data_IF_493589531349
#
_entry.id   IF_493589531349
#
_cell.length_a   1.000
_cell.length_b   1.000
_cell.length_c   1.000
_cell.angle_alpha   90.00
_cell.angle_beta   90.00
_cell.angle_gamma   90.00
#
_symmetry.space_group_name_H-M   'P 1'
#
loop_
_entity.id
_entity.type
_entity.pdbx_description
1 polymer ?
#
# COMPACT_ATOMS: atom_id res chain seq x y z
N UNK A 1 -2.50 -2.24 -4.40
CA UNK A 1 -2.24 -1.60 -5.45
C UNK A 1 -0.59 -1.98 -5.72
N UNK A 2 -0.73 -2.87 -6.56
CA UNK A 2 1.06 -3.54 -6.54
C UNK A 2 1.73 -2.31 -7.76
N UNK A 3 2.40 -1.06 -6.79
CA UNK A 3 3.25 -0.32 -7.91
C UNK A 3 4.51 -0.95 -8.05
N UNK A 4 4.76 -1.42 -9.49
CA UNK A 4 5.62 -1.73 -9.68
C UNK A 4 7.01 -0.90 -9.41
N UNK A 5 8.21 -1.02 -8.85
CA UNK A 5 9.03 -0.41 -8.09
C UNK A 5 9.66 0.68 -8.69
N UNK A 6 9.44 0.31 -10.66
CA UNK A 6 9.85 1.45 -11.70
C UNK A 6 9.16 2.39 -11.43
N UNK A 7 7.30 2.44 -11.86
CA UNK A 7 6.80 3.40 -11.59
C UNK A 7 6.51 4.29 -10.49
N UNK A 8 6.89 3.37 -8.79
CA UNK A 8 6.83 4.06 -7.88
C UNK A 8 8.09 5.25 -7.77
N UNK A 9 9.57 4.90 -7.96
CA UNK A 9 10.49 5.75 -8.24
C UNK A 9 10.39 7.06 -9.05
N UNK A 10 9.63 6.72 -10.32
CA UNK A 10 9.31 7.73 -11.09
C UNK A 10 8.06 8.79 -10.06
N UNK A 11 7.02 8.82 -10.13
CA UNK A 11 6.10 9.26 -9.16
C UNK A 11 6.76 9.72 -8.35
N UNK A 12 7.66 9.30 -6.98
CA UNK A 12 8.39 10.12 -6.53
C UNK A 12 9.21 10.97 -6.55
N UNK A 13 9.86 11.27 -7.65
CA UNK A 13 10.48 12.07 -8.45
C UNK A 13 9.70 13.35 -9.28
N UNK A 14 8.44 12.85 -9.81
CA UNK A 14 7.40 13.73 -10.12
C UNK A 14 5.94 14.02 -9.08
N UNK A 15 6.14 13.72 -7.90
CA UNK A 15 5.17 13.98 -7.17
C UNK A 15 4.29 15.56 -6.83
N UNK A 16 5.36 16.50 -7.21
CA UNK A 16 4.95 17.79 -7.09
C UNK A 16 3.98 18.18 -8.22
N UNK A 17 4.25 17.36 -9.50
CA UNK A 17 3.36 17.20 -10.36
C UNK A 17 2.25 16.64 -10.42
N UNK A 18 1.72 15.92 -9.09
CA UNK A 18 0.28 15.42 -9.34
C UNK A 18 -0.21 16.52 -8.24
N UNK A 19 -1.60 16.75 -8.87
CA UNK A 19 -2.74 17.42 -8.10
C UNK A 19 -3.65 16.26 -7.10
N UNK A 20 -3.60 15.28 -7.28
CA UNK A 20 -4.22 13.90 -6.78
C UNK A 20 -3.19 13.65 -5.18
N UNK A 21 -4.56 13.65 -4.42
CA UNK A 21 -4.36 12.96 -3.12
C UNK A 21 -3.54 11.38 -3.11
N UNK A 22 -2.50 11.50 -2.23
CA UNK A 22 -1.46 10.29 -2.40
C UNK A 22 -2.06 9.64 -1.95
N UNK A 23 -2.27 8.13 -1.86
CA UNK A 23 -2.78 6.77 -1.12
C UNK A 23 -1.93 5.68 -1.40
N UNK A 24 -0.90 5.71 -0.13
CA UNK A 24 -0.25 4.95 0.11
C UNK A 24 -0.95 3.73 0.60
N UNK A 25 -0.77 2.33 0.79
CA UNK A 25 -1.12 1.62 1.68
C UNK A 25 -1.10 1.59 3.48
N UNK A 26 0.65 1.87 3.47
CA UNK A 26 0.93 2.52 4.72
C UNK A 26 0.23 3.56 5.28
N UNK A 27 -0.39 4.82 4.86
CA UNK A 27 -1.08 5.68 4.88
C UNK A 27 -2.38 5.28 5.40
N UNK A 28 -2.70 4.37 4.39
CA UNK A 28 -4.42 3.84 5.15
C UNK A 28 -4.62 3.02 6.03
N UNK A 29 -3.46 2.23 6.46
CA UNK A 29 -3.49 1.19 7.53
C UNK A 29 -2.74 2.39 8.77
N UNK A 30 -2.06 3.07 8.89
CA UNK A 30 -1.75 4.28 9.90
C UNK A 30 -2.73 5.44 10.23
N UNK A 31 -3.35 5.82 9.19
CA UNK A 31 -3.81 6.82 9.23
C UNK A 31 -5.02 6.87 8.66
N UNK A 32 -6.11 6.04 8.67
CA UNK A 32 -7.50 5.65 7.71
C UNK A 32 -8.41 6.99 7.76
N UNK A 33 -8.83 7.49 8.69
CA UNK A 33 -9.52 8.55 8.59
C UNK A 33 -9.04 9.39 7.65
N UNK A 34 -7.90 10.14 7.67
CA UNK A 34 -7.40 11.13 7.07
C UNK A 34 -7.21 11.06 5.61
N UNK A 35 -6.48 9.66 5.37
CA UNK A 35 -6.27 9.32 3.87
C UNK A 35 -7.76 9.48 2.74
N UNK A 36 -8.93 8.48 3.98
CA UNK A 36 -10.37 8.11 3.33
C UNK A 36 -10.60 9.69 3.02
N UNK A 37 -11.01 10.78 4.14
CA UNK A 37 -11.05 12.36 4.20
C UNK A 37 -10.78 12.99 2.94
N UNK A 38 -9.03 12.97 2.30
CA UNK A 38 -8.76 13.33 1.24
C UNK A 38 -9.01 12.66 -0.06
N UNK A 39 -9.79 11.34 -0.19
CA UNK A 39 -10.08 10.38 -1.11
C UNK A 39 -11.39 10.77 -1.23
N UNK A 40 -12.28 11.22 0.00
CA UNK A 40 -13.44 11.64 -0.25
C UNK A 40 -13.56 13.09 -0.39
N UNK A 41 -12.90 14.05 -0.54
CA UNK A 41 -12.81 16.08 -0.80
C UNK A 41 -12.80 15.28 -2.94
N UNK A 42 -11.99 14.32 -2.95
CA UNK A 42 -11.72 14.18 -4.44
C UNK A 42 -12.64 13.92 -5.67
N UNK A 43 -13.46 12.62 -4.40
CA UNK A 43 -14.45 12.16 -5.32
C UNK A 43 -15.75 13.00 -5.38
N UNK A 44 -15.86 13.82 -4.15
CA UNK A 44 -17.20 14.77 -3.73
C UNK A 44 -17.95 13.99 -3.59
N UNK A 45 -17.46 12.72 -2.32
CA UNK A 45 -18.43 11.84 -1.35
C UNK A 45 -18.48 12.74 0.11
N UNK A 46 -19.63 12.39 0.86
CA UNK A 46 -19.66 13.40 1.84
C UNK A 46 -18.66 12.21 3.20
N UNK A 47 -17.93 13.39 4.04
CA UNK A 47 -16.78 13.55 4.95
C UNK A 47 -17.75 12.15 6.15
N UNK A 48 -18.99 12.73 6.18
CA UNK A 48 -20.31 12.16 7.04
C UNK A 48 -19.77 10.36 7.22
N UNK A 49 -19.92 9.94 5.96
CA UNK A 49 -19.47 8.29 5.44
C UNK A 49 -18.20 7.51 5.98
N UNK A 50 -17.36 8.70 6.68
CA UNK A 50 -15.81 8.73 6.93
C UNK A 50 -15.63 7.36 7.96
N UNK A 51 -16.63 7.53 8.63
CA UNK A 51 -16.68 5.99 9.76
C UNK A 51 -17.48 4.71 9.51
N UNK A 52 -18.08 4.92 8.61
CA UNK A 52 -18.32 3.60 7.82
C UNK A 52 -17.36 2.72 6.79
N UNK A 53 -16.79 3.84 6.01
CA UNK A 53 -15.56 3.59 5.14
C UNK A 53 -14.62 3.02 6.25
N UNK A 54 -14.18 3.59 7.28
CA UNK A 54 -13.23 3.23 8.02
C UNK A 54 -13.46 1.57 8.08
N UNK A 55 -14.70 1.41 8.88
CA UNK A 55 -15.35 0.10 9.96
C UNK A 55 -15.02 -1.03 8.39
N UNK A 56 -15.58 -0.48 7.05
CA UNK A 56 -15.51 -0.99 5.87
C UNK A 56 -13.86 -1.72 5.72
N UNK A 57 -12.93 -1.13 5.36
CA UNK A 57 -11.52 -1.77 5.86
C UNK A 57 -11.46 -2.95 6.99
N UNK A 58 -12.35 -3.35 7.58
CA UNK A 58 -11.77 -4.40 8.47
C UNK A 58 -12.42 -5.62 7.54
N UNK A 59 -13.60 -5.44 6.60
CA UNK A 59 -14.26 -6.93 5.80
C UNK A 59 -13.17 -6.96 4.97
N UNK A 60 -12.82 -8.59 4.53
CA UNK A 60 -11.87 -9.58 4.02
C UNK A 60 -12.77 -9.01 2.68
N UNK A 61 -12.46 -8.29 1.96
CA UNK A 61 -12.88 -8.52 0.37
C UNK A 61 -12.63 -9.73 -0.70
N UNK A 62 -11.90 -9.95 -0.38
CA UNK A 62 -11.17 -11.43 -0.50
C UNK A 62 -12.02 -12.98 0.18
N UNK A 63 -12.93 -12.57 0.93
CA UNK A 63 -14.05 -13.56 1.68
C UNK A 63 -14.37 -14.77 1.03
N UNK A 64 -14.13 -16.28 1.00
CA UNK A 64 -14.44 -17.18 0.43
C UNK A 64 -13.69 -17.48 -1.19
N UNK A 65 -12.36 -16.62 -0.95
CA UNK A 65 -11.73 -16.97 -2.52
C UNK A 65 -10.13 -17.79 -1.68
N UNK A 66 -9.54 -18.14 -2.41
CA UNK A 66 -8.12 -18.68 -1.62
C UNK A 66 -7.33 -17.51 -1.34
N UNK A 67 -7.40 -16.33 -1.48
CA UNK A 67 -6.39 -15.37 -1.62
C UNK A 67 -7.16 -14.76 0.15
N UNK A 68 -8.33 -15.41 0.73
CA UNK A 68 -9.06 -15.01 1.82
C UNK A 68 -7.85 -14.53 2.74
N UNK A 69 -8.37 -14.08 4.05
CA UNK A 69 -7.26 -13.71 5.07
C UNK A 69 -7.49 -14.44 5.82
N UNK A 70 -8.17 -15.51 6.38
CA UNK A 70 -8.11 -16.62 6.88
C UNK A 70 -7.34 -18.02 6.03
N UNK A 71 -7.51 -18.14 4.75
CA UNK A 71 -6.60 -18.83 4.03
C UNK A 71 -5.09 -18.39 3.98
N UNK A 72 -4.94 -17.59 3.94
CA UNK A 72 -3.59 -17.00 3.73
C UNK A 72 -2.68 -17.17 5.42
N UNK A 73 -3.77 -16.80 6.41
CA UNK A 73 -3.50 -16.52 7.42
C UNK A 73 -2.27 -18.56 8.22
N UNK A 74 -3.07 -19.44 7.14
CA UNK A 74 -2.85 -20.52 7.20
C UNK A 74 -1.57 -20.88 6.39
N UNK A 75 -0.87 -19.94 5.56
CA UNK A 75 0.47 -19.95 4.91
C UNK A 75 1.63 -20.03 5.60
N UNK A 76 2.76 -20.72 5.98
CA UNK A 76 3.77 -20.43 6.49
C UNK A 76 4.71 -19.24 5.79
N UNK A 77 4.64 -18.18 6.22
CA UNK A 77 5.62 -16.69 5.78
C UNK A 77 7.02 -17.61 5.27
N UNK A 78 7.23 -16.87 4.15
CA UNK A 78 8.68 -17.26 3.58
C UNK A 78 9.45 -16.44 4.28
N UNK A 79 10.77 -17.04 4.75
CA UNK A 79 12.34 -16.42 5.51
C UNK A 79 13.06 -16.15 4.38
N UNK A 80 13.14 -14.67 4.39
CA UNK A 80 14.13 -14.09 3.39
C UNK A 80 15.66 -14.46 3.65
N UNK A 81 15.90 -15.55 2.33
CA UNK A 81 17.73 -15.96 2.54
C UNK A 81 18.42 -14.52 2.60
N UNK A 82 19.88 -15.16 2.70
CA UNK A 82 20.88 -13.84 2.62
C UNK A 82 20.83 -13.88 1.07
N UNK A 83 20.55 -15.00 0.01
CA UNK A 83 20.32 -14.63 -0.97
C UNK A 83 19.75 -13.38 -1.69
N UNK A 84 18.29 -13.92 -0.86
CA UNK A 84 16.96 -13.15 -1.56
C UNK A 84 17.13 -11.56 -1.20
N UNK A 85 18.30 -11.28 -0.07
CA UNK A 85 18.09 -9.94 0.83
C UNK A 85 19.22 -9.27 -0.23
N UNK A 86 20.20 -9.88 -0.40
CA UNK A 86 21.25 -9.38 -1.86
C UNK A 86 20.47 -9.02 -3.47
N UNK A 87 19.75 -9.84 -3.76
CA UNK A 87 19.13 -9.47 -4.88
C UNK A 87 17.74 -8.86 -4.76
N UNK A 88 17.12 -8.18 -3.19
CA UNK A 88 16.17 -7.46 -3.38
C UNK A 88 17.07 -6.08 -3.38
N UNK A 89 18.15 -6.17 -2.46
CA UNK A 89 18.97 -5.05 -2.66
C UNK A 89 19.48 -3.82 -3.95
N UNK A 90 19.73 -5.37 -4.70
CA UNK A 90 20.56 -5.12 -6.37
C UNK A 90 19.19 -4.25 -7.22
N UNK A 91 18.12 -4.94 -6.54
CA UNK A 91 16.58 -4.64 -7.24
C UNK A 91 16.01 -3.41 -6.76
N UNK A 92 16.69 -2.81 -5.43
CA UNK A 92 16.05 -1.56 -5.41
C UNK A 92 16.80 -0.44 -5.73
N UNK A 93 18.03 -0.86 -5.80
CA UNK A 93 19.25 0.20 -6.09
C UNK A 93 18.83 0.35 -8.26
N UNK A 94 18.09 -0.81 -9.14
CA UNK A 94 18.13 -0.75 -9.99
C UNK A 94 16.80 0.18 -10.44
N UNK A 95 15.90 0.28 -9.51
CA UNK A 95 14.44 0.41 -9.75
C UNK A 95 14.66 1.93 -8.90
N UNK A 96 16.36 2.30 -8.26
CA UNK A 96 16.02 3.94 -7.41
C UNK A 96 14.96 4.19 -6.42
N UNK A 97 14.79 3.20 -6.10
CA UNK A 97 13.69 2.98 -4.74
C UNK A 97 14.27 3.64 -3.58
N UNK A 98 13.28 4.10 -2.59
CA UNK A 98 14.25 4.72 -1.16
C UNK A 98 14.16 3.46 -0.55
N UNK A 99 15.47 3.25 0.30
CA UNK A 99 15.91 2.10 1.12
C UNK A 99 14.76 1.89 2.15
N UNK A 100 14.43 3.19 3.01
CA UNK A 100 13.08 3.41 3.64
C UNK A 100 12.04 2.43 3.48
N UNK A 101 11.87 1.80 2.36
CA UNK A 101 10.31 1.47 2.13
C UNK A 101 10.57 -0.44 2.52
N UNK A 102 11.63 -0.41 2.38
CA UNK A 102 12.41 -1.86 2.72
C UNK A 102 12.62 -2.46 4.37
N UNK A 103 12.63 -1.44 5.40
CA UNK A 103 13.30 -1.55 6.38
C UNK A 103 11.50 -2.43 7.31
N UNK A 104 12.21 -4.08 7.41
CA UNK A 104 11.68 -4.89 8.03
C UNK A 104 11.93 -5.27 8.88
#
# INVERSE_FOLDING_TARGET
MVIFGAPYSFFLKNRHCYALPEVTYENLVSKPEGTLSAVFDVCGISKLLIPEAVTALNRDSQAGTMLSRDKMAQVKNLELTALDRKKLNELVKKMELPESLFHF
#
